data_IF_836990336278
#
_entry.id   IF_836990336278
#
_cell.length_a   1.000
_cell.length_b   1.000
_cell.length_c   1.000
_cell.angle_alpha   90.00
_cell.angle_beta   90.00
_cell.angle_gamma   90.00
#
_symmetry.space_group_name_H-M   'P 1'
#
loop_
_entity.id
_entity.type
_entity.pdbx_description
1 polymer ?
#
# COMPACT_ATOMS: atom_id res chain seq x y z
N UNK A 1 2.29 9.14 6.79
CA UNK A 1 3.00 8.34 6.25
C UNK A 1 4.25 8.36 7.51
N UNK A 2 5.19 9.03 7.57
CA UNK A 2 6.28 9.26 8.64
C UNK A 2 5.65 8.36 9.75
N UNK A 3 4.84 9.00 10.96
CA UNK A 3 4.11 8.55 11.63
C UNK A 3 3.49 7.43 11.68
N UNK A 4 2.44 7.30 11.19
CA UNK A 4 1.59 6.14 10.92
C UNK A 4 1.71 5.00 10.21
N UNK A 5 2.77 4.73 9.56
CA UNK A 5 3.15 3.93 8.45
C UNK A 5 2.55 3.40 7.09
N UNK A 6 1.39 4.37 7.12
CA UNK A 6 0.71 4.20 5.77
C UNK A 6 0.82 4.40 4.32
N UNK A 7 0.36 3.24 3.75
CA UNK A 7 0.52 3.16 2.50
C UNK A 7 0.20 4.59 1.66
N UNK A 8 0.99 4.70 -0.14
CA UNK A 8 0.28 5.85 -0.68
C UNK A 8 -0.94 5.48 -0.91
N UNK A 9 -1.97 4.24 -1.02
CA UNK A 9 -3.16 4.47 -1.51
C UNK A 9 -4.42 4.93 -0.12
N UNK A 10 -3.76 4.44 1.18
CA UNK A 10 -4.13 4.40 2.42
C UNK A 10 -4.54 6.38 2.30
N UNK A 11 -3.14 7.05 2.15
CA UNK A 11 -3.19 8.50 2.53
C UNK A 11 -4.01 9.36 1.04
N UNK A 12 -4.03 8.59 0.09
CA UNK A 12 -5.15 9.28 -1.17
C UNK A 12 -6.27 8.92 -0.52
N UNK A 13 -6.57 7.87 0.01
CA UNK A 13 -8.34 7.90 0.61
C UNK A 13 -8.68 8.54 1.45
N UNK A 14 -7.09 8.75 2.58
CA UNK A 14 -7.68 9.95 3.63
C UNK A 14 -8.14 11.55 2.97
N UNK A 15 -7.03 11.82 2.18
CA UNK A 15 -7.24 13.25 1.61
C UNK A 15 -7.88 13.25 0.30
N UNK A 16 -8.35 12.24 0.19
CA UNK A 16 -9.59 12.17 -1.06
C UNK A 16 -9.15 12.54 -2.08
N UNK A 17 -8.01 12.43 -2.77
CA UNK A 17 -7.46 12.39 -3.74
C UNK A 17 -6.87 11.25 -4.37
N UNK A 18 -6.53 11.51 -5.69
CA UNK A 18 -6.22 9.91 -6.45
C UNK A 18 -4.64 9.71 -5.56
N UNK A 19 -4.42 8.46 -6.10
CA UNK A 19 -3.28 7.69 -5.84
C UNK A 19 -2.04 8.21 -6.28
N UNK A 20 -2.25 8.67 -7.78
CA UNK A 20 -1.28 9.28 -8.85
C UNK A 20 -0.74 10.50 -8.02
N UNK A 21 -2.09 11.67 -7.78
CA UNK A 21 -1.43 12.89 -7.49
C UNK A 21 -0.78 12.91 -6.12
N UNK A 22 -0.80 11.57 -5.19
CA UNK A 22 0.01 11.17 -4.31
C UNK A 22 1.30 10.91 -4.83
N UNK A 23 1.52 10.38 -5.81
CA UNK A 23 2.72 10.05 -5.92
C UNK A 23 3.33 10.79 -6.78
N UNK A 24 2.71 11.93 -7.70
CA UNK A 24 3.63 13.01 -8.27
C UNK A 24 4.07 13.66 -6.78
N UNK A 25 2.94 14.09 -5.71
CA UNK A 25 3.30 15.16 -4.95
C UNK A 25 4.99 14.42 -3.80
N UNK A 26 4.53 13.32 -4.14
CA UNK A 26 5.69 12.57 -3.15
C UNK A 26 7.00 12.78 -3.64
N UNK A 27 6.91 11.93 -5.25
CA UNK A 27 8.23 12.17 -5.74
C UNK A 27 8.88 12.73 -6.51
N UNK A 28 8.50 13.93 -7.13
CA UNK A 28 8.26 15.05 -7.95
C UNK A 28 8.13 16.65 -7.10
N UNK A 29 7.23 17.15 -6.34
CA UNK A 29 7.52 18.15 -5.93
C UNK A 29 8.03 18.25 -4.39
N UNK A 30 7.39 17.18 -3.83
CA UNK A 30 8.51 17.37 -2.10
C UNK A 30 9.92 17.54 -2.02
N UNK A 31 10.69 16.96 -2.94
CA UNK A 31 12.19 17.16 -3.17
C UNK A 31 12.17 18.79 -3.44
N UNK A 32 11.84 19.27 -3.72
CA UNK A 32 11.83 20.84 -3.98
C UNK A 32 11.25 21.24 -2.60
N UNK A 33 10.33 21.20 -2.21
CA UNK A 33 9.59 21.78 -0.89
C UNK A 33 10.53 22.00 0.45
N UNK A 34 10.94 20.56 0.22
CA UNK A 34 11.82 19.81 1.75
C UNK A 34 12.49 18.86 1.25
N UNK A 35 13.67 18.69 1.10
CA UNK A 35 14.71 17.25 0.47
C UNK A 35 14.80 16.30 2.08
N UNK A 36 14.91 17.07 2.82
CA UNK A 36 15.06 16.47 4.27
C UNK A 36 14.01 15.58 4.10
N UNK A 37 12.70 15.46 4.35
CA UNK A 37 11.35 15.09 4.33
C UNK A 37 10.99 14.27 3.57
N UNK A 38 11.51 14.41 2.23
CA UNK A 38 11.36 14.00 1.05
C UNK A 38 12.83 12.42 1.07
N UNK A 39 13.68 12.48 1.72
CA UNK A 39 14.69 11.27 1.87
C UNK A 39 13.69 10.59 3.13
N UNK A 40 13.22 10.88 4.39
CA UNK A 40 12.24 9.91 5.27
C UNK A 40 11.33 9.70 4.13
N UNK A 41 10.44 10.00 3.85
CA UNK A 41 9.35 9.56 3.20
C UNK A 41 9.89 8.62 2.11
N UNK A 42 10.74 8.68 1.09
CA UNK A 42 11.24 7.72 0.21
C UNK A 42 12.12 6.44 1.09
N UNK A 43 12.60 6.84 2.00
CA UNK A 43 12.89 5.12 2.62
C UNK A 43 11.69 4.57 3.38
N UNK A 44 10.78 5.27 3.78
CA UNK A 44 9.32 4.51 4.13
C UNK A 44 8.71 3.74 2.61
N UNK A 45 8.89 4.09 1.56
CA UNK A 45 8.82 4.01 -0.09
C UNK A 45 9.37 2.58 -0.30
N UNK A 46 10.03 1.95 0.12
CA UNK A 46 11.58 1.20 -0.35
C UNK A 46 11.23 0.28 0.94
N UNK A 47 10.89 0.59 1.63
CA UNK A 47 10.31 -0.41 2.40
C UNK A 47 8.95 -1.10 2.32
N UNK A 48 8.29 -0.70 2.27
CA UNK A 48 6.79 -1.07 1.34
C UNK A 48 6.72 -1.69 0.22
N UNK A 49 7.75 -1.36 -0.86
CA UNK A 49 7.87 -2.20 -2.11
C UNK A 49 8.76 -3.72 -1.56
N UNK A 50 9.48 -3.44 -0.83
CA UNK A 50 10.29 -4.60 0.10
C UNK A 50 9.68 -5.70 0.15
N UNK A 51 8.76 -5.34 0.69
CA UNK A 51 7.70 -6.26 1.82
C UNK A 51 6.55 -6.62 0.81
N UNK A 52 6.43 -5.94 -0.13
CA UNK A 52 4.57 -5.93 -0.92
C UNK A 52 4.90 -7.46 -1.52
N UNK A 53 5.92 -8.45 -1.76
CA UNK A 53 5.73 -9.44 -2.62
C UNK A 53 5.07 -10.66 -0.99
N UNK A 54 5.38 -10.15 0.26
CA UNK A 54 4.87 -10.97 1.51
C UNK A 54 3.28 -10.56 1.68
N UNK A 55 2.98 -9.53 1.59
CA UNK A 55 1.94 -8.63 1.46
C UNK A 55 1.10 -8.87 0.05
N UNK A 56 1.51 -9.51 -0.79
CA UNK A 56 0.78 -9.63 -1.62
C UNK A 56 0.22 -11.48 -1.81
N UNK A 57 1.47 -12.31 -1.38
CA UNK A 57 1.30 -13.79 -0.80
C UNK A 57 0.11 -14.00 0.46
N UNK A 58 0.11 -13.26 1.38
CA UNK A 58 -0.77 -13.09 2.31
C UNK A 58 -2.47 -12.71 1.29
N UNK A 59 -2.21 -11.49 0.85
CA UNK A 59 -3.67 -11.45 -0.28
C UNK A 59 -4.42 -12.43 -0.84
N UNK A 60 -3.52 -13.02 -1.76
CA UNK A 60 -3.52 -14.19 -2.25
C UNK A 60 -4.31 -15.67 -1.48
N UNK A 61 -3.52 -15.89 -0.28
CA UNK A 61 -4.18 -16.52 0.70
C UNK A 61 -5.44 -16.74 1.09
N UNK A 62 -5.78 -15.20 1.29
CA UNK A 62 -6.87 -14.45 2.24
C UNK A 62 -8.14 -15.35 1.05
N UNK A 63 -7.70 -14.31 -0.32
CA UNK A 63 -8.83 -14.66 -1.33
C UNK A 63 -9.35 -16.03 -1.21
N UNK A 64 -8.57 -17.36 -1.41
CA UNK A 64 -8.98 -18.70 -1.54
C UNK A 64 -9.79 -18.74 -0.28
N UNK A 65 -9.04 -18.66 1.07
CA UNK A 65 -9.57 -19.04 2.27
C UNK A 65 -10.92 -18.66 2.65
N UNK A 66 -11.22 -17.25 2.42
CA UNK A 66 -12.61 -16.70 1.88
C UNK A 66 -13.16 -17.63 1.01
N UNK A 67 -12.89 -17.72 -0.20
CA UNK A 67 -13.69 -18.66 -1.42
C UNK A 67 -14.26 -20.05 -0.87
N UNK A 68 -12.95 -20.84 0.00
CA UNK A 68 -13.77 -22.27 0.74
C UNK A 68 -14.67 -22.01 1.40
N UNK A 69 -14.23 -20.70 2.76
CA UNK A 69 -15.41 -21.12 3.40
C UNK A 69 -16.61 -20.05 2.84
N UNK A 70 -16.53 -19.71 1.61
CA UNK A 70 -18.19 -19.46 1.14
C UNK A 70 -18.84 -20.11 0.19
N UNK A 71 -17.68 -21.55 -0.45
CA UNK A 71 -18.74 -22.74 -0.94
C UNK A 71 -19.38 -23.71 0.23
N UNK A 72 -20.07 -24.22 -0.67
CA UNK A 72 -21.29 -24.85 0.34
C UNK A 72 -20.54 -26.24 0.38
N UNK A 73 -20.71 -27.37 1.37
CA UNK A 73 -20.03 -28.55 2.15
C UNK A 73 -20.20 -29.29 0.29
N UNK A 74 -21.05 -29.56 -0.36
CA UNK A 74 -21.15 -30.39 -1.47
C UNK A 74 -20.30 -30.20 -2.47
N UNK A 75 -19.43 -29.03 -2.73
CA UNK A 75 -18.98 -28.71 -3.89
C UNK A 75 -17.42 -29.00 -3.53
N UNK A 76 -16.85 -29.44 -2.20
CA UNK A 76 -15.58 -30.03 -2.38
C UNK A 76 -14.87 -31.48 -2.28
N UNK A 77 -15.70 -31.83 -3.11
CA UNK A 77 -15.33 -33.15 -3.67
C UNK A 77 -14.40 -33.46 -4.98
#
# INVERSE_FOLDING_TARGET
>A
MIETGKTVREIASIFGVSKSTVHKDLHERLIHVDEKLYHEVDKILKYHIDIRHLRGGESTKKKYLKLSNSLPPEASL
#
